data_IF_999447997129
#
_entry.id   IF_999447997129
#
_cell.length_a   1.000
_cell.length_b   1.000
_cell.length_c   1.000
_cell.angle_alpha   90.00
_cell.angle_beta   90.00
_cell.angle_gamma   90.00
#
_symmetry.space_group_name_H-M   'P 1'
#
loop_
_entity.id
_entity.type
_entity.pdbx_description
1 polymer ?
#
# COMPACT_ATOMS: atom_id res chain seq x y z
N UNK A 1 20.18 4.78 -5.06
CA UNK A 1 19.37 4.63 -6.29
C UNK A 1 19.29 5.57 -7.17
N UNK A 2 19.13 5.19 -8.78
CA UNK A 2 19.05 5.81 -9.57
C UNK A 2 17.76 6.73 -9.29
N UNK A 3 16.71 6.23 -9.80
CA UNK A 3 15.05 7.01 -9.39
C UNK A 3 15.23 7.95 -8.73
N UNK A 4 15.53 7.54 -6.75
CA UNK A 4 15.59 8.13 -5.94
C UNK A 4 16.43 9.53 -6.00
N UNK A 5 17.51 9.51 -6.45
CA UNK A 5 18.10 10.45 -6.81
C UNK A 5 17.67 11.75 -7.89
N UNK A 6 17.07 10.73 -8.86
CA UNK A 6 15.65 12.26 -9.37
C UNK A 6 14.78 12.41 -8.45
N UNK A 7 13.78 11.74 -7.86
CA UNK A 7 13.18 12.20 -7.17
C UNK A 7 13.86 13.28 -6.53
N UNK A 8 14.70 13.06 -5.22
CA UNK A 8 15.05 13.82 -4.27
C UNK A 8 15.38 15.23 -5.01
N UNK A 9 16.36 15.44 -6.18
CA UNK A 9 16.65 16.10 -6.86
C UNK A 9 15.51 17.35 -7.09
N UNK A 10 14.49 16.42 -7.99
CA UNK A 10 13.45 17.50 -8.15
C UNK A 10 12.52 17.99 -6.99
N UNK A 11 12.10 17.02 -5.95
CA UNK A 11 11.50 18.06 -4.94
C UNK A 11 12.36 18.83 -4.16
N UNK A 12 13.49 19.07 -4.16
CA UNK A 12 14.55 19.77 -3.22
C UNK A 12 14.36 21.51 -4.58
N UNK A 13 14.37 21.09 -5.61
CA UNK A 13 14.99 21.79 -6.34
C UNK A 13 13.41 22.63 -6.62
N UNK A 14 12.04 22.06 -6.51
CA UNK A 14 10.90 22.53 -6.89
C UNK A 14 10.51 23.26 -5.38
N UNK A 15 11.07 22.93 -4.27
CA UNK A 15 11.19 23.55 -2.99
C UNK A 15 11.72 24.87 -2.82
N UNK A 16 13.00 24.84 -3.49
CA UNK A 16 14.17 26.47 -3.65
C UNK A 16 12.90 27.38 -4.31
N UNK A 17 12.87 26.55 -5.71
CA UNK A 17 12.00 27.80 -6.76
C UNK A 17 11.04 28.23 -6.45
N UNK A 18 10.27 27.36 -6.16
CA UNK A 18 8.16 27.35 -5.96
C UNK A 18 8.09 28.06 -4.73
N UNK A 19 8.59 27.73 -3.45
CA UNK A 19 8.27 27.79 -2.27
C UNK A 19 9.22 29.19 -1.15
N UNK A 20 10.36 28.94 -2.01
CA UNK A 20 11.20 30.03 -1.25
C UNK A 20 11.63 31.23 -2.39
N UNK A 21 11.76 30.59 -3.37
CA UNK A 21 11.87 32.01 -4.33
C UNK A 21 10.70 32.28 -5.34
N UNK A 22 9.85 32.12 -4.91
CA UNK A 22 8.74 32.52 -5.79
C UNK A 22 8.44 32.62 -7.11
N UNK A 23 9.48 31.36 -7.82
CA UNK A 23 9.38 31.29 -9.27
C UNK A 23 7.97 30.52 -9.67
N UNK A 24 7.56 31.00 -10.64
CA UNK A 24 6.41 30.46 -11.53
C UNK A 24 6.94 28.85 -12.37
N UNK A 25 7.05 28.15 -11.72
CA UNK A 25 6.71 26.98 -12.40
C UNK A 25 6.64 25.38 -11.52
N UNK A 26 5.93 24.80 -12.35
CA UNK A 26 5.65 22.84 -12.32
C UNK A 26 5.22 22.68 -10.87
N UNK A 27 4.27 22.43 -10.85
CA UNK A 27 3.62 21.30 -9.56
C UNK A 27 4.23 19.63 -10.18
N UNK A 28 4.85 20.01 -8.57
CA UNK A 28 5.57 18.58 -8.27
C UNK A 28 4.46 17.71 -7.87
N UNK A 29 3.77 16.43 -8.20
CA UNK A 29 3.52 15.69 -7.64
C UNK A 29 3.58 14.87 -6.58
N UNK A 30 4.73 15.12 -5.67
CA UNK A 30 5.77 14.72 -4.41
C UNK A 30 5.33 15.72 -3.61
N UNK A 31 5.56 16.77 -3.90
CA UNK A 31 5.35 17.57 -3.32
C UNK A 31 4.27 18.19 -2.25
N UNK A 32 4.59 17.90 -0.97
CA UNK A 32 3.61 18.51 0.50
C UNK A 32 2.88 19.37 0.68
N UNK A 33 3.96 20.35 0.13
CA UNK A 33 3.45 21.86 0.70
C UNK A 33 2.38 22.45 -0.55
N UNK A 34 2.49 21.88 -2.04
CA UNK A 34 1.50 21.63 -3.17
C UNK A 34 0.12 21.08 -2.71
N UNK A 35 0.20 20.02 -1.96
CA UNK A 35 -0.78 19.14 -1.85
C UNK A 35 -0.83 18.41 -0.61
N UNK A 36 -1.39 19.84 0.42
CA UNK A 36 -1.80 19.29 1.68
C UNK A 36 -3.05 18.48 1.97
N UNK A 37 -2.89 17.59 2.86
CA UNK A 37 -3.68 16.60 3.32
C UNK A 37 -5.01 17.34 3.55
N UNK A 38 -6.24 17.43 3.88
CA UNK A 38 -7.40 17.29 4.91
C UNK A 38 -7.76 15.20 5.15
N UNK A 39 -7.78 15.77 6.22
CA UNK A 39 -8.10 14.16 7.33
C UNK A 39 -9.19 13.55 6.96
N UNK A 40 -9.87 14.54 6.11
CA UNK A 40 -11.32 13.68 5.63
C UNK A 40 -11.00 12.98 4.25
N UNK A 41 -10.08 13.19 3.85
CA UNK A 41 -10.15 12.61 2.55
C UNK A 41 -9.40 11.59 2.60
N UNK A 42 -8.35 10.91 4.60
CA UNK A 42 -7.93 9.70 4.63
C UNK A 42 -8.81 8.42 4.69
N UNK A 43 -9.03 7.60 3.89
CA UNK A 43 -9.58 6.05 4.15
C UNK A 43 -8.98 5.57 5.24
N UNK A 44 -10.16 4.95 5.91
CA UNK A 44 -9.35 3.68 7.14
C UNK A 44 -8.47 2.74 6.27
N UNK A 45 -8.68 2.32 5.22
CA UNK A 45 -8.24 1.49 4.30
C UNK A 45 -6.15 2.15 3.23
N UNK A 46 -6.37 3.24 3.39
CA UNK A 46 -5.10 4.14 3.27
C UNK A 46 -4.52 4.22 4.26
N UNK A 47 -4.99 4.04 5.91
CA UNK A 47 -4.30 4.07 6.96
C UNK A 47 -3.38 3.02 7.44
N UNK A 48 -4.38 1.67 7.16
CA UNK A 48 -3.69 0.31 7.28
C UNK A 48 -2.67 0.17 5.84
N UNK A 49 -2.71 0.64 4.75
CA UNK A 49 -1.82 0.60 3.90
C UNK A 49 -0.59 1.38 4.55
N UNK A 50 -0.81 3.05 4.78
CA UNK A 50 0.01 3.53 5.21
C UNK A 50 1.07 2.97 6.57
N UNK A 51 0.47 2.73 7.43
CA UNK A 51 0.72 1.83 8.74
C UNK A 51 2.06 0.40 8.58
N UNK A 52 1.43 -0.41 7.40
CA UNK A 52 2.21 -1.13 6.86
C UNK A 52 3.34 -1.08 6.14
N UNK A 53 3.51 -0.13 5.68
CA UNK A 53 4.27 0.20 4.03
C UNK A 53 5.51 1.08 4.94
N UNK A 54 4.80 1.82 6.00
CA UNK A 54 6.22 2.71 7.38
C UNK A 54 6.94 1.95 7.95
N UNK A 55 6.49 0.60 8.66
CA UNK A 55 7.05 0.15 8.97
C UNK A 55 7.97 -1.09 8.39
N UNK A 56 7.70 -1.69 7.32
CA UNK A 56 8.25 -2.26 6.39
C UNK A 56 9.64 -1.57 5.69
N UNK A 57 9.40 -0.03 5.50
CA UNK A 57 10.31 1.47 4.59
C UNK A 57 10.27 2.24 5.40
N UNK A 58 11.35 2.33 6.73
CA UNK A 58 11.30 3.54 7.44
C UNK A 58 11.78 4.56 6.58
N UNK A 59 12.65 4.59 5.53
CA UNK A 59 12.85 5.44 4.81
C UNK A 59 11.74 6.55 4.86
N UNK A 60 10.61 6.09 4.21
CA UNK A 60 9.14 6.51 3.67
C UNK A 60 8.54 7.34 5.04
N UNK A 61 8.79 8.38 5.30
CA UNK A 61 7.83 9.60 6.50
C UNK A 61 7.22 10.37 6.06
N UNK A 62 6.17 10.23 4.65
CA UNK A 62 5.38 10.90 4.50
C UNK A 62 4.27 10.36 3.02
N UNK A 63 3.04 11.08 2.66
CA UNK A 63 2.70 11.17 1.39
C UNK A 63 1.42 12.70 1.79
N UNK A 64 1.01 12.60 0.75
CA UNK A 64 0.16 14.06 0.42
C UNK A 64 -0.89 13.67 -0.56
N UNK A 65 -1.66 15.09 -0.71
CA UNK A 65 -3.08 15.03 -0.87
C UNK A 65 -3.15 13.94 -2.52
N UNK A 66 -2.21 14.03 -3.90
CA UNK A 66 -1.96 13.35 -4.50
C UNK A 66 -1.27 11.72 -4.42
N UNK A 67 -1.20 11.16 -3.55
CA UNK A 67 -1.30 9.83 -2.84
C UNK A 67 -2.22 9.52 -2.43
N UNK A 68 -2.84 10.20 -1.63
CA UNK A 68 -4.63 9.65 -1.35
C UNK A 68 -5.55 9.67 -2.53
N UNK A 69 -5.43 10.54 -3.14
CA UNK A 69 -6.53 10.36 -4.75
C UNK A 69 -5.89 9.32 -5.51
N UNK A 70 -4.89 8.95 -5.47
CA UNK A 70 -3.73 7.92 -6.91
C UNK A 70 -4.32 6.51 -5.96
N UNK A 71 -4.27 6.29 -4.74
CA UNK A 71 -4.25 5.11 -4.05
C UNK A 71 -5.98 5.04 -4.32
N UNK A 72 -6.70 5.65 -4.09
CA UNK A 72 -7.79 5.81 -3.80
C UNK A 72 -8.66 5.52 -5.33
N UNK A 73 -8.63 5.80 -6.46
CA UNK A 73 -8.39 5.38 -7.44
C UNK A 73 -7.72 4.31 -7.96
N UNK A 74 -6.91 3.85 -7.54
CA UNK A 74 -6.38 2.40 -7.31
C UNK A 74 -6.72 1.02 -6.61
N UNK A 75 -7.35 1.59 -5.83
CA UNK A 75 -8.76 0.55 -4.66
C UNK A 75 -9.66 0.83 -5.61
N UNK A 76 -10.43 1.74 -6.35
CA UNK A 76 -12.15 1.70 -7.20
C UNK A 76 -11.67 0.66 -8.18
N UNK A 77 -11.00 0.91 -8.80
CA UNK A 77 -10.35 0.50 -10.37
C UNK A 77 -10.14 -1.08 -9.79
N UNK A 78 -9.32 -1.37 -8.88
CA UNK A 78 -9.51 -2.62 -8.54
C UNK A 78 -10.41 -3.57 -8.20
N UNK A 79 -11.30 -3.31 -7.36
CA UNK A 79 -12.43 -3.54 -6.56
C UNK A 79 -13.47 -3.83 -8.40
N UNK A 80 -13.31 -2.97 -9.18
CA UNK A 80 -14.50 -2.96 -10.50
C UNK A 80 -13.91 -4.23 -11.39
N UNK A 81 -12.38 -4.38 -11.30
CA UNK A 81 -12.05 -5.59 -12.24
C UNK A 81 -11.42 -6.85 -11.34
N UNK A 82 -11.46 -7.23 -10.35
CA UNK A 82 -11.99 -7.75 -9.41
C UNK A 82 -13.37 -8.85 -9.83
N UNK A 83 -13.94 -7.83 -10.03
CA UNK A 83 -15.58 -8.19 -10.30
C UNK A 83 -15.70 -9.09 -11.61
N UNK A 84 -15.18 -8.61 -12.39
CA UNK A 84 -14.49 -9.10 -13.94
C UNK A 84 -13.49 -10.34 -14.32
N UNK A 85 -13.39 -10.96 -12.89
CA UNK A 85 -12.33 -11.76 -13.20
C UNK A 85 -10.55 -11.48 -12.93
N UNK A 86 -10.33 -10.34 -13.00
CA UNK A 86 -8.72 -9.89 -13.47
C UNK A 86 -8.31 -9.23 -12.37
N UNK A 87 -7.37 -10.44 -11.90
CA UNK A 87 -6.86 -10.07 -10.25
C UNK A 87 -5.97 -9.47 -10.38
N UNK A 88 -5.04 -8.76 -11.41
CA UNK A 88 -3.46 -8.06 -12.04
C UNK A 88 -3.97 -6.49 -11.21
N UNK A 89 -3.27 -5.76 -10.30
CA UNK A 89 -2.58 -4.53 -9.82
C UNK A 89 -1.66 -4.11 -11.36
N UNK A 90 -2.36 -2.69 -11.66
CA UNK A 90 -1.48 -2.13 -12.63
C UNK A 90 -0.53 -1.89 -11.75
N UNK A 91 0.98 -2.47 -11.85
CA UNK A 91 2.41 -1.81 -11.06
C UNK A 91 2.26 -0.65 -11.85
N UNK A 92 2.12 0.28 -12.86
CA UNK A 92 2.55 1.59 -13.47
C UNK A 92 2.11 2.40 -12.29
N UNK A 93 0.85 2.09 -11.85
CA UNK A 93 0.37 2.79 -10.93
C UNK A 93 1.04 3.10 -9.58
N UNK A 94 1.14 1.84 -8.48
CA UNK A 94 1.89 0.95 -7.61
C UNK A 94 3.17 1.96 -8.19
N UNK A 95 3.81 2.22 -9.07
CA UNK A 95 5.25 2.84 -9.17
C UNK A 95 4.90 4.42 -9.31
N UNK A 96 4.05 4.97 -9.42
CA UNK A 96 3.38 6.28 -9.50
C UNK A 96 3.09 6.41 -8.15
N UNK A 97 2.82 5.95 -6.95
CA UNK A 97 2.35 6.03 -5.67
C UNK A 97 3.52 6.20 -5.26
N UNK A 98 4.36 5.45 -5.24
CA UNK A 98 5.79 5.20 -4.66
C UNK A 98 6.86 6.31 -5.37
N UNK A 99 6.50 6.88 -6.38
CA UNK A 99 7.22 8.37 -6.66
C UNK A 99 6.52 9.43 -6.38
N UNK A 100 5.82 9.30 -5.71
CA UNK A 100 4.71 11.33 -4.92
C UNK A 100 5.08 10.59 -3.07
N UNK A 101 5.07 9.19 -3.16
CA UNK A 101 5.41 9.51 -1.11
C UNK A 101 7.35 10.21 -1.28
N UNK A 102 6.81 10.84 0.20
CA UNK A 102 8.15 11.82 0.61
C UNK A 102 9.32 10.76 1.28
N UNK A 103 10.45 10.77 1.40
CA UNK A 103 11.50 9.82 1.78
C UNK A 103 12.27 10.52 2.78
N UNK A 104 13.04 10.34 3.81
CA UNK A 104 13.84 10.90 4.70
C UNK A 104 15.40 10.56 3.78
N UNK A 105 15.60 9.44 3.57
CA UNK A 105 16.85 8.83 2.55
C UNK A 105 16.11 7.72 1.66
N UNK A 106 17.70 7.67 1.44
CA UNK A 106 17.26 6.77 -0.17
C UNK A 106 16.78 5.14 0.87
N UNK A 107 15.61 4.62 0.01
CA UNK A 107 15.19 3.32 0.57
C UNK A 107 16.13 2.23 0.18
N UNK A 108 15.52 1.35 1.35
CA UNK A 108 16.47 -0.09 1.94
C UNK A 108 16.43 -0.67 0.44
N UNK A 109 15.05 -0.81 0.32
CA UNK A 109 14.94 -2.16 -0.58
C UNK A 109 15.09 -1.21 -2.69
N UNK A 110 14.82 -2.07 -2.74
CA UNK A 110 14.93 -2.00 -4.55
C UNK A 110 13.47 -1.76 -4.97
N UNK A 111 14.02 -0.55 -5.93
CA UNK A 111 12.27 0.09 -6.79
C UNK A 111 11.42 -0.85 -6.77
N UNK A 112 11.99 -2.27 -7.77
CA UNK A 112 11.05 -3.29 -7.96
C UNK A 112 10.53 -3.93 -7.00
N UNK A 113 11.05 -4.48 -5.64
CA UNK A 113 11.09 -4.60 -4.59
C UNK A 113 10.20 -3.98 -3.85
N UNK A 114 10.17 -2.88 -3.71
CA UNK A 114 9.28 -2.21 -3.63
C UNK A 114 7.53 -1.87 -3.86
N UNK A 115 7.58 -1.54 -5.04
CA UNK A 115 6.39 -2.09 -6.13
C UNK A 115 5.42 -3.11 -5.38
N UNK A 116 6.70 -4.36 -5.60
CA UNK A 116 5.99 -5.77 -5.04
C UNK A 116 5.10 -5.67 -4.07
N UNK A 117 6.13 -5.32 -2.90
CA UNK A 117 5.74 -4.85 -1.47
C UNK A 117 4.39 -3.99 -1.17
N UNK A 118 4.24 -3.08 -2.21
CA UNK A 118 2.88 -2.18 -2.03
C UNK A 118 1.99 -3.19 -2.54
N UNK A 119 2.27 -3.68 -3.55
CA UNK A 119 1.15 -3.96 -4.60
C UNK A 119 0.35 -5.40 -3.49
N UNK A 120 1.39 -6.21 -2.68
CA UNK A 120 1.03 -7.19 -1.99
C UNK A 120 0.13 -6.63 -0.47
N UNK A 121 0.76 -5.49 -0.04
CA UNK A 121 0.13 -4.50 1.19
C UNK A 121 -1.09 -4.08 0.32
N UNK A 122 -1.74 -3.95 -0.92
CA UNK A 122 -2.84 -3.34 -1.35
C UNK A 122 -3.44 -4.41 -1.58
N UNK A 123 -3.26 -5.55 -2.27
CA UNK A 123 -3.96 -6.73 -2.33
C UNK A 123 -4.83 -7.57 -1.05
N UNK A 124 -4.00 -7.40 -0.18
CA UNK A 124 -3.82 -8.06 1.47
C UNK A 124 -5.04 -6.94 2.19
N UNK A 125 -4.56 -5.96 2.27
CA UNK A 125 -5.08 -4.76 3.26
C UNK A 125 -6.23 -4.11 2.85
N UNK A 126 -6.46 -4.06 1.01
CA UNK A 126 -7.47 -3.51 0.90
C UNK A 126 -8.59 -4.18 0.07
N UNK A 127 -7.96 -5.25 0.06
CA UNK A 127 -8.82 -6.15 -1.32
C UNK A 127 -9.45 -7.44 -0.80
N UNK A 128 -8.50 -8.42 -0.13
CA UNK A 128 -9.22 -9.42 1.20
C UNK A 128 -9.58 -8.80 2.25
N UNK A 129 -9.64 -7.97 2.82
CA UNK A 129 -10.89 -7.50 3.41
C UNK A 129 -12.09 -6.79 2.92
N UNK A 130 -12.90 -7.85 2.88
CA UNK A 130 -14.07 -7.79 3.48
C UNK A 130 -14.54 -6.85 4.43
N UNK A 131 -13.73 -5.49 4.78
CA UNK A 131 -13.83 -4.37 5.72
C UNK A 131 -15.73 -3.83 5.02
N UNK A 132 -16.56 -4.88 5.24
CA UNK A 132 -17.87 -4.26 5.05
C UNK A 132 -18.02 -3.56 6.86
N UNK A 133 -18.78 -2.45 6.09
CA UNK A 133 -19.14 -1.66 7.59
C UNK A 133 -20.36 -1.90 8.08
N UNK A 134 -20.60 -3.39 7.94
CA UNK A 134 -21.99 -3.82 8.17
C UNK A 134 -21.97 -5.32 9.12
N UNK A 135 -20.75 -5.72 9.08
CA UNK A 135 -20.46 -7.08 9.84
C UNK A 135 -20.78 -7.59 11.01
N UNK A 136 -21.26 -6.43 11.65
CA UNK A 136 -21.36 -7.16 13.22
C UNK A 136 -22.93 -8.35 13.31
N UNK A 137 -23.68 -7.58 12.65
CA UNK A 137 -25.07 -8.33 12.59
C UNK A 137 -25.35 -9.49 11.77
N UNK A 138 -24.26 -10.20 10.84
CA UNK A 138 -24.18 -10.83 9.91
C UNK A 138 -23.81 -12.32 10.37
N UNK A 139 -22.70 -12.14 10.66
CA UNK A 139 -22.21 -13.21 11.47
C UNK A 139 -22.60 -13.99 12.65
N UNK A 140 -23.79 -13.89 13.52
CA UNK A 140 -24.54 -14.69 14.32
C UNK A 140 -25.39 -15.45 13.52
N UNK A 141 -25.87 -15.20 12.26
CA UNK A 141 -27.49 -15.69 11.72
C UNK A 141 -26.55 -16.90 10.13
N UNK A 142 -25.17 -17.04 9.62
CA UNK A 142 -24.78 -17.78 9.00
C UNK A 142 -24.02 -18.79 9.51
N UNK A 143 -23.77 -18.91 11.38
CA UNK A 143 -23.04 -20.34 11.85
C UNK A 143 -23.74 -21.48 11.75
N UNK A 144 -25.10 -21.08 11.08
CA UNK A 144 -26.08 -22.76 10.65
C UNK A 144 -26.55 -23.56 9.55
N UNK A 145 -25.09 -23.23 8.51
CA UNK A 145 -25.37 -23.33 7.46
C UNK A 145 -24.04 -23.75 6.71
N UNK A 146 -23.59 -24.82 6.58
CA UNK A 146 -22.91 -25.83 5.57
C UNK A 146 -22.04 -24.84 4.58
N UNK A 147 -20.34 -26.10 4.89
CA UNK A 147 -19.92 -26.66 3.82
C UNK A 147 -19.82 -26.08 2.26
N UNK A 148 -18.71 -25.22 2.06
CA UNK A 148 -18.57 -26.14 0.58
C UNK A 148 -17.11 -25.56 0.13
N UNK A 149 -15.95 -27.02 -0.49
CA UNK A 149 -14.25 -26.48 -0.72
C UNK A 149 -14.85 -25.47 -2.21
N UNK A 150 -13.38 -24.33 -2.14
CA UNK A 150 -13.17 -24.19 -3.20
C UNK A 150 -11.51 -23.62 -3.12
N UNK A 151 -10.57 -24.26 -3.87
CA UNK A 151 -9.56 -24.43 -4.02
C UNK A 151 -8.54 -23.37 -5.23
N UNK A 152 -6.97 -23.11 -4.93
CA UNK A 152 -6.58 -22.29 -5.74
C UNK A 152 -6.23 -20.56 -5.25
N UNK A 153 -4.88 -20.71 -4.86
CA UNK A 153 -3.37 -19.57 -5.47
C UNK A 153 -2.60 -20.06 -4.49
N UNK A 154 -1.74 -20.20 -5.40
CA UNK A 154 -0.03 -21.15 -4.89
C UNK A 154 0.76 -20.04 -4.00
N UNK A 155 0.45 -20.33 -2.45
CA UNK A 155 1.50 -20.58 -1.31
C UNK A 155 0.77 -22.00 -0.29
N UNK A 156 1.69 -22.12 0.08
CA UNK A 156 1.20 -23.63 1.03
C UNK A 156 0.21 -23.08 2.15
N UNK A 157 -0.51 -23.88 2.42
CA UNK A 157 -1.64 -23.84 3.50
C UNK A 157 -0.86 -23.39 5.00
N UNK A 158 0.15 -23.02 5.08
CA UNK A 158 1.00 -22.76 6.21
C UNK A 158 1.22 -21.32 5.84
N UNK A 159 1.47 -20.92 4.76
CA UNK A 159 1.60 -19.49 4.69
C UNK A 159 0.17 -18.69 4.59
N UNK A 160 -0.77 -19.29 4.11
CA UNK A 160 -2.04 -18.78 4.13
C UNK A 160 -2.29 -18.65 5.75
N UNK A 161 -2.13 -19.52 6.02
CA UNK A 161 -2.50 -19.37 7.72
C UNK A 161 -1.05 -18.73 8.71
N UNK A 162 -0.23 -18.25 8.02
CA UNK A 162 0.76 -17.41 8.67
C UNK A 162 0.25 -15.95 8.00
N UNK A 163 -0.37 -15.51 7.43
CA UNK A 163 -0.63 -14.83 6.60
C UNK A 163 -1.93 -14.22 7.87
N UNK A 164 -3.01 -15.00 7.79
CA UNK A 164 -3.76 -14.63 8.50
C UNK A 164 -3.69 -14.29 10.10
N UNK A 165 -2.85 -15.58 10.42
CA UNK A 165 -2.35 -14.30 11.56
C UNK A 165 -1.92 -13.47 11.71
N UNK A 166 -0.94 -12.85 11.17
CA UNK A 166 -0.24 -11.71 10.71
C UNK A 166 -1.69 -10.58 10.79
N UNK A 167 -2.46 -10.67 9.72
CA UNK A 167 -3.47 -10.06 9.40
C UNK A 167 -4.32 -9.90 10.26
N UNK A 168 -4.87 -10.57 11.42
CA UNK A 168 -5.63 -10.84 12.94
C UNK A 168 -4.66 -9.72 13.88
N UNK A 169 -3.28 -9.44 13.66
CA UNK A 169 -2.62 -8.40 14.31
C UNK A 169 -2.30 -7.47 14.12
N UNK A 170 -2.87 -6.67 12.66
CA UNK A 170 -3.43 -5.51 12.15
C UNK A 170 -4.18 -5.15 12.46
N UNK A 171 -5.60 -6.10 11.85
CA UNK A 171 -6.94 -5.24 12.84
C UNK A 171 -6.49 -5.27 14.71
N UNK A 172 -5.76 -5.91 14.96
CA UNK A 172 -5.83 -4.82 16.69
C UNK A 172 -4.47 -4.55 17.06
N UNK A 173 -4.33 -3.64 15.80
CA UNK A 173 -2.91 -2.61 15.80
C UNK A 173 -1.26 -3.08 16.89
N UNK A 174 -1.73 -4.46 16.87
CA UNK A 174 -0.26 -5.58 16.72
C UNK A 174 0.81 -5.61 16.31
N UNK A 175 0.76 -5.40 14.96
CA UNK A 175 1.99 -5.52 13.99
C UNK A 175 3.16 -5.54 14.55
N UNK A 176 4.11 -6.94 15.18
CA UNK A 176 5.44 -6.54 15.15
C UNK A 176 6.64 -6.67 13.95
N UNK A 177 7.78 -6.41 14.13
CA UNK A 177 8.34 -6.13 13.36
C UNK A 177 9.16 -8.04 12.97
N UNK A 178 8.65 -9.16 13.50
CA UNK A 178 8.37 -10.39 12.85
C UNK A 178 7.44 -10.86 11.63
N UNK A 179 6.17 -10.05 12.04
CA UNK A 179 5.11 -10.44 10.87
C UNK A 179 5.33 -9.30 9.66
N UNK A 180 6.58 -8.55 9.91
CA UNK A 180 6.96 -7.93 8.84
C UNK A 180 7.89 -8.33 8.05
N UNK A 181 8.65 -8.96 8.60
CA UNK A 181 9.77 -10.37 8.48
C UNK A 181 9.60 -11.49 7.53
N UNK A 182 8.09 -11.80 8.05
CA UNK A 182 7.15 -12.95 7.57
C UNK A 182 6.95 -13.10 6.05
N UNK A 183 6.34 -11.50 6.27
CA UNK A 183 5.65 -10.60 4.63
C UNK A 183 6.84 -10.86 3.63
N UNK A 184 7.98 -10.17 4.38
CA UNK A 184 9.35 -9.73 3.54
C UNK A 184 9.55 -11.11 2.51
N UNK A 185 9.67 -12.33 3.55
CA UNK A 185 10.21 -13.86 3.26
C UNK A 185 9.02 -14.18 1.92
N UNK A 186 7.93 -14.04 2.33
CA UNK A 186 6.82 -14.55 0.81
C UNK A 186 7.49 -13.51 -0.28
N UNK A 187 7.63 -12.04 -0.01
CA UNK A 187 8.11 -11.36 -1.50
C UNK A 187 9.55 -11.94 -1.57
N UNK A 188 10.34 -12.35 -1.37
CA UNK A 188 11.89 -13.25 -1.62
C UNK A 188 11.43 -14.67 -2.28
N UNK A 189 10.40 -15.20 -1.82
CA UNK A 189 10.48 -16.65 -2.40
C UNK A 189 9.61 -16.89 -4.00
N UNK A 190 9.06 -15.62 -4.24
CA UNK A 190 8.62 -15.16 -5.42
C UNK A 190 9.46 -14.59 -6.76
N UNK A 191 10.68 -14.31 -6.07
CA UNK A 191 11.62 -13.48 -6.86
C UNK A 191 12.66 -14.57 -7.60
N UNK A 192 12.61 -16.17 -7.27
CA UNK A 192 13.87 -16.69 -7.74
C UNK A 192 13.22 -17.49 -9.15
N UNK A 193 12.15 -17.25 -9.51
CA UNK A 193 11.92 -17.90 -10.94
C UNK A 193 12.05 -16.96 -12.03
#
# INVERSE_FOLDING_TARGET
MKWYHIWENKCRKHIEDFHENGKQNKNDEACHLCYKIEESDVLQRFKAFWKILTKAEESIIGYNRKTIILLKTIIEYWEETRKKGNRILDKKLIKKVLHILRYRECPRYRERSLIGMMSIILDECVINKKMDEDDGEKAIKEMEKSDDEEESDNLTEKEHKDIEEIMSKIENEKIDEEDVKRLLNYILLDTIY
#
